data_IF_441575003619
#
_entry.id   IF_441575003619
#
_cell.length_a   1.000
_cell.length_b   1.000
_cell.length_c   1.000
_cell.angle_alpha   90.00
_cell.angle_beta   90.00
_cell.angle_gamma   90.00
#
_symmetry.space_group_name_H-M   'P 1'
#
loop_
_entity.id
_entity.type
_entity.pdbx_description
1 polymer ?
#
# COMPACT_ATOMS: atom_id res chain seq x y z
N UNK A 1 -12.42 -33.38 0.50
CA UNK A 1 -12.45 -32.34 1.29
C UNK A 1 -10.46 -32.24 2.17
N UNK A 2 -9.95 -31.27 1.06
CA UNK A 2 -8.60 -31.22 1.89
C UNK A 2 -8.39 -30.61 2.87
N UNK A 3 -7.96 -31.51 4.06
CA UNK A 3 -7.28 -31.05 5.31
C UNK A 3 -6.65 -29.79 5.00
N UNK A 4 -7.42 -28.50 6.19
CA UNK A 4 -6.43 -27.26 5.86
C UNK A 4 -4.95 -27.46 6.24
N UNK A 5 -3.89 -27.31 5.61
CA UNK A 5 -2.50 -26.77 5.81
C UNK A 5 -2.37 -26.63 7.14
N UNK A 6 -1.33 -26.94 7.87
CA UNK A 6 -1.27 -26.61 9.34
C UNK A 6 -0.37 -25.18 9.25
N UNK A 7 -1.05 -23.99 10.11
CA UNK A 7 -0.56 -22.90 9.89
C UNK A 7 -0.46 -22.02 11.37
N UNK A 8 1.31 -22.29 11.53
CA UNK A 8 1.08 -21.42 12.89
C UNK A 8 0.95 -19.75 12.65
N UNK A 9 -0.18 -19.69 13.61
CA UNK A 9 -0.24 -17.94 13.62
C UNK A 9 0.89 -16.66 13.47
N UNK A 10 1.79 -17.20 14.30
CA UNK A 10 3.01 -16.61 14.59
C UNK A 10 4.29 -16.29 13.49
N UNK A 11 4.17 -17.15 12.92
CA UNK A 11 4.83 -17.07 11.17
C UNK A 11 4.15 -16.26 10.47
N UNK A 12 3.28 -16.12 10.45
CA UNK A 12 1.99 -15.23 9.36
C UNK A 12 2.49 -13.99 9.91
N UNK A 13 2.25 -13.34 11.62
CA UNK A 13 2.24 -12.46 12.20
C UNK A 13 3.67 -11.50 11.68
N UNK A 14 4.72 -12.71 11.95
CA UNK A 14 6.17 -12.42 12.02
C UNK A 14 7.12 -11.83 10.48
N UNK A 15 6.49 -12.45 9.43
CA UNK A 15 6.51 -12.20 8.31
C UNK A 15 5.57 -10.59 7.60
N UNK A 16 3.96 -10.39 8.57
CA UNK A 16 3.91 -9.03 7.71
C UNK A 16 4.61 -7.97 8.07
N UNK A 17 4.09 -7.31 7.27
CA UNK A 17 4.98 -5.04 6.87
C UNK A 17 3.90 -4.70 8.89
N UNK A 18 4.94 -3.88 9.26
CA UNK A 18 4.50 -3.17 10.65
C UNK A 18 3.29 -2.31 10.26
N UNK A 19 2.12 -2.43 10.75
CA UNK A 19 0.98 -1.61 10.24
C UNK A 19 0.67 -1.24 11.63
N UNK A 20 -0.07 0.30 10.95
CA UNK A 20 -0.76 0.79 12.82
C UNK A 20 -2.01 1.15 11.75
N UNK A 21 -3.15 1.33 12.51
CA UNK A 21 -4.62 1.56 12.21
C UNK A 21 -5.16 1.15 10.79
N UNK A 22 -4.80 -0.32 10.36
CA UNK A 22 -5.09 -0.80 9.56
C UNK A 22 -4.16 -0.99 8.13
N UNK A 23 -3.33 0.28 8.06
CA UNK A 23 -2.64 0.69 6.85
C UNK A 23 -0.89 0.23 7.05
N UNK A 24 -0.47 0.27 6.53
CA UNK A 24 1.09 -0.04 6.20
C UNK A 24 1.43 1.10 7.31
N UNK A 25 2.66 0.81 8.35
CA UNK A 25 3.29 2.19 8.59
C UNK A 25 4.03 3.33 8.44
N UNK A 26 4.66 2.94 6.63
CA UNK A 26 5.08 4.13 6.23
C UNK A 26 4.04 4.83 5.53
N UNK A 27 2.91 4.28 5.16
CA UNK A 27 2.00 4.97 4.50
C UNK A 27 0.99 6.18 5.61
N UNK A 28 0.98 5.20 7.02
CA UNK A 28 0.19 6.19 7.97
C UNK A 28 1.11 7.44 8.40
N UNK A 29 2.70 7.12 8.18
CA UNK A 29 3.62 8.25 8.32
C UNK A 29 3.54 9.23 7.05
N UNK A 30 3.26 8.86 5.79
CA UNK A 30 2.96 9.61 4.81
C UNK A 30 2.06 10.45 5.21
N UNK A 31 0.92 9.83 5.16
CA UNK A 31 -0.59 10.73 5.19
C UNK A 31 -0.33 11.58 6.62
N UNK A 32 0.15 11.58 7.88
CA UNK A 32 0.15 12.35 8.86
C UNK A 32 0.99 13.75 7.79
N UNK A 33 2.79 13.70 7.40
CA UNK A 33 2.83 14.36 7.14
C UNK A 33 2.36 15.39 5.94
N UNK A 34 1.75 14.48 4.71
CA UNK A 34 0.98 15.26 4.12
C UNK A 34 -0.18 16.15 4.49
N UNK A 35 -0.83 15.63 5.67
CA UNK A 35 -2.04 16.58 6.40
C UNK A 35 -1.39 17.70 7.09
N UNK A 36 0.12 17.47 7.92
CA UNK A 36 0.70 18.44 8.52
C UNK A 36 1.12 19.27 7.63
N UNK A 37 1.95 19.27 6.06
CA UNK A 37 2.02 20.45 5.70
C UNK A 37 0.80 20.77 4.62
N UNK A 38 -0.50 20.26 4.28
CA UNK A 38 -1.53 20.59 4.24
C UNK A 38 -1.96 21.92 5.11
N UNK A 39 -1.95 21.36 6.13
CA UNK A 39 -2.15 22.00 7.09
C UNK A 39 -1.86 23.33 7.63
N UNK A 40 -0.73 23.42 7.57
CA UNK A 40 0.71 24.80 7.43
C UNK A 40 0.29 25.16 5.74
N UNK A 41 -0.01 25.08 4.99
CA UNK A 41 -0.32 26.23 3.54
C UNK A 41 -1.87 26.64 3.69
N UNK A 42 -2.93 26.03 4.05
CA UNK A 42 -4.08 26.38 4.45
C UNK A 42 -4.57 26.95 5.39
N UNK A 43 -3.70 26.52 6.69
CA UNK A 43 -4.53 27.55 8.00
C UNK A 43 -5.75 26.39 8.69
N UNK A 44 -6.08 25.95 7.95
CA UNK A 44 -7.84 25.06 7.64
C UNK A 44 -7.40 23.34 8.37
N UNK A 45 -8.23 23.50 9.62
CA UNK A 45 -8.49 21.97 10.27
C UNK A 45 -9.83 21.25 9.04
N UNK A 46 -10.02 21.40 8.28
CA UNK A 46 -10.84 20.56 6.79
C UNK A 46 -9.73 19.63 6.62
N UNK A 47 -8.05 19.95 6.66
CA UNK A 47 -7.39 18.88 6.04
C UNK A 47 -7.34 17.70 6.77
N UNK A 48 -7.87 17.09 7.76
CA UNK A 48 -8.05 16.52 8.90
C UNK A 48 -9.19 15.58 8.10
N UNK A 49 -10.62 16.19 7.35
CA UNK A 49 -11.44 15.50 6.92
C UNK A 49 -10.48 14.59 5.38
N UNK A 50 -9.79 15.34 5.18
CA UNK A 50 -8.95 15.00 3.52
C UNK A 50 -7.76 13.64 3.87
N UNK A 51 -7.40 14.03 5.33
CA UNK A 51 -6.25 12.95 6.10
C UNK A 51 -7.06 11.39 6.09
N UNK A 52 -8.73 11.62 6.77
CA UNK A 52 -9.43 10.70 6.78
C UNK A 52 -9.72 9.86 5.60
N UNK A 53 -9.84 10.13 4.62
CA UNK A 53 -10.55 10.09 3.22
C UNK A 53 -9.19 9.33 2.70
N UNK A 54 -8.03 9.83 2.67
CA UNK A 54 -6.94 9.47 2.05
C UNK A 54 -6.65 7.98 2.90
N UNK A 55 -6.16 8.16 4.48
CA UNK A 55 -6.20 7.41 5.40
C UNK A 55 -7.41 5.63 5.06
N UNK A 56 -8.69 6.06 4.72
CA UNK A 56 -9.97 5.25 4.60
C UNK A 56 -9.18 4.67 2.91
N UNK A 57 -8.97 5.42 1.91
CA UNK A 57 -8.31 4.62 0.87
C UNK A 57 -7.17 3.53 0.74
N UNK A 58 -6.23 3.72 1.92
CA UNK A 58 -4.89 2.86 1.89
C UNK A 58 -5.48 1.97 2.90
N UNK A 59 -6.88 2.31 3.59
CA UNK A 59 -7.45 0.89 4.51
C UNK A 59 -7.99 -0.03 3.43
N UNK A 60 -8.59 0.34 3.17
CA UNK A 60 -9.18 -0.22 1.94
C UNK A 60 -8.03 -1.04 0.82
N UNK A 61 -6.97 -0.23 0.50
CA UNK A 61 -5.93 -1.88 -0.18
C UNK A 61 -5.43 -2.31 0.15
N UNK A 62 -5.49 -2.31 1.62
CA UNK A 62 -4.53 -3.14 2.53
C UNK A 62 -6.11 -4.04 3.36
N UNK A 63 -6.95 -4.18 3.07
CA UNK A 63 -7.99 -5.25 3.47
C UNK A 63 -7.85 -6.60 2.63
N UNK A 64 -7.33 -6.97 1.43
CA UNK A 64 -6.76 -8.04 0.68
C UNK A 64 -5.37 -8.44 0.85
N UNK A 65 -4.11 -7.76 1.04
CA UNK A 65 -2.78 -7.70 0.69
C UNK A 65 -2.45 -6.55 2.08
N UNK A 66 -1.99 -7.02 2.86
CA UNK A 66 -1.06 -6.18 4.13
C UNK A 66 -0.02 -5.48 3.58
N UNK A 67 0.73 -6.27 2.70
CA UNK A 67 2.35 -5.35 1.47
C UNK A 67 1.30 -4.71 0.33
N UNK A 68 0.36 -4.26 0.36
CA UNK A 68 -0.15 -3.81 -0.82
C UNK A 68 0.54 -2.74 -1.43
N UNK A 69 1.31 -1.59 -0.08
CA UNK A 69 2.10 -0.38 -0.68
C UNK A 69 3.77 -0.96 -0.99
N UNK A 70 3.70 -1.79 -0.07
CA UNK A 70 5.33 -2.57 -0.63
C UNK A 70 5.41 -2.99 -1.80
N UNK A 71 4.84 -4.15 -2.48
CA UNK A 71 4.79 -4.50 -3.82
C UNK A 71 4.35 -3.58 -4.46
N UNK A 72 3.49 -2.28 -5.00
CA UNK A 72 3.36 -1.28 -5.34
C UNK A 72 5.04 -0.63 -5.94
N UNK A 73 5.18 -0.13 -4.41
CA UNK A 73 6.18 0.42 -4.88
C UNK A 73 7.05 -0.10 -5.18
N UNK A 74 7.87 -1.36 -5.45
CA UNK A 74 8.53 -2.53 -6.08
C UNK A 74 8.07 -2.47 -7.31
N UNK A 75 6.86 -3.00 -7.23
CA UNK A 75 6.39 -2.84 -8.77
C UNK A 75 7.25 -1.60 -9.79
N UNK A 76 6.66 0.11 -9.18
CA UNK A 76 6.99 0.90 -9.67
C UNK A 76 8.81 1.00 -10.16
N UNK A 77 9.17 0.53 -9.12
CA UNK A 77 10.87 0.50 -8.96
C UNK A 77 11.58 -0.50 -9.57
N UNK A 78 11.10 -1.50 -9.97
CA UNK A 78 11.89 -2.90 -10.37
C UNK A 78 11.03 -3.25 -11.70
N UNK A 79 9.72 -3.02 -11.58
CA UNK A 79 9.26 -3.84 -13.03
C UNK A 79 8.54 -2.26 -14.12
N UNK A 80 9.00 -1.50 -13.92
CA UNK A 80 7.97 -0.55 -15.11
C UNK A 80 7.49 -0.82 -16.43
N UNK A 81 6.45 -0.72 -16.80
CA UNK A 81 6.11 -0.89 -17.84
C UNK A 81 6.80 -0.64 -19.15
N UNK A 82 7.27 -1.90 -19.82
CA UNK A 82 7.95 -1.30 -21.20
C UNK A 82 7.18 -1.02 -22.45
N UNK A 83 7.63 -0.47 -23.17
CA UNK A 83 7.23 -0.40 -24.35
C UNK A 83 6.08 -1.25 -25.65
N UNK A 84 6.74 -2.58 -24.86
CA UNK A 84 5.64 -3.54 -25.94
C UNK A 84 4.42 -4.22 -24.59
N UNK A 85 4.35 -3.39 -23.90
CA UNK A 85 3.34 -4.02 -22.53
C UNK A 85 2.02 -3.67 -23.22
N UNK A 86 1.42 -2.89 -23.98
CA UNK A 86 0.60 -2.99 -24.70
C UNK A 86 0.18 -4.18 -25.49
N UNK A 87 0.99 -4.38 -26.04
CA UNK A 87 0.90 -5.93 -27.12
C UNK A 87 0.62 -7.10 -26.42
N UNK A 88 2.08 -7.32 -25.26
CA UNK A 88 2.21 -7.82 -24.51
C UNK A 88 1.46 -8.51 -23.06
N UNK A 89 0.38 -7.60 -22.86
CA UNK A 89 0.32 -7.05 -21.06
C UNK A 89 0.98 -7.60 -20.40
N UNK A 90 2.56 -7.51 -20.06
CA UNK A 90 3.88 -7.92 -19.05
C UNK A 90 4.38 -7.54 -19.73
N UNK A 91 5.73 -7.82 -18.63
CA UNK A 91 6.75 -7.14 -19.30
C UNK A 91 7.64 -8.28 -20.19
N UNK A 92 7.79 -8.60 -21.42
CA UNK A 92 8.26 -9.24 -21.94
C UNK A 92 9.83 -8.41 -22.93
N UNK A 93 10.44 -9.18 -22.72
CA UNK A 93 12.11 -9.06 -23.15
C UNK A 93 12.06 -9.58 -25.14
N UNK A 94 10.33 -10.30 -25.46
CA UNK A 94 10.95 -10.14 -27.15
C UNK A 94 9.90 -8.84 -27.29
N UNK A 95 10.54 -8.32 -28.25
CA UNK A 95 9.94 -6.83 -28.77
C UNK A 95 8.54 -7.15 -29.45
#
# INVERSE_FOLDING_TARGET
>A
MNAPLARDPVFGALTRPQMFAGVTYSFFVLNAVITMEAFLVTKSFLVLLLSLVIHLGGYLACLREPRFFDLWMTKLAQCPRGRNHAYWRCNSYCP
#
